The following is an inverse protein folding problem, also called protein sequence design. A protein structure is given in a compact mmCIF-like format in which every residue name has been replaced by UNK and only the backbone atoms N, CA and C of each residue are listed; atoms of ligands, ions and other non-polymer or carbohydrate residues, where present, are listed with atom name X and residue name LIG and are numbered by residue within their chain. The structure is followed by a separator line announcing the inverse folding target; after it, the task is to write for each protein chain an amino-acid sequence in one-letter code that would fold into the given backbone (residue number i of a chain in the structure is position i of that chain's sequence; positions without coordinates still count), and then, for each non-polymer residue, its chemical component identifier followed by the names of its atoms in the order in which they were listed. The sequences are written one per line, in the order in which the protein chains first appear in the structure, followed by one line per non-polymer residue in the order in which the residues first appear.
data_IF_937982171892
#
_entry.id   IF_937982171892
#
_cell.length_a   1.000
_cell.length_b   1.000
_cell.length_c   1.000
_cell.angle_alpha   90.00
_cell.angle_beta   90.00
_cell.angle_gamma   90.00
#
_symmetry.space_group_name_H-M   'P 1'
#
loop_
_entity.id
_entity.type
_entity.pdbx_description
1 polymer ?
#
# COMPACT_ATOMS: atom_id res chain seq x y z
N UNK A 1 7.84 9.48 18.56
CA UNK A 1 6.91 9.56 17.33
C UNK A 1 5.92 10.48 17.71
N UNK A 2 5.63 11.91 16.97
CA UNK A 2 4.71 12.88 16.89
C UNK A 2 3.71 11.98 15.88
N UNK A 3 2.85 11.88 16.50
CA UNK A 3 1.43 11.30 15.89
C UNK A 3 1.03 12.83 14.97
N UNK A 4 0.58 12.23 13.65
CA UNK A 4 0.48 13.42 13.05
C UNK A 4 -0.89 13.60 12.80
N UNK A 5 -1.45 13.91 14.74
CA UNK A 5 -2.97 13.71 14.74
C UNK A 5 -3.75 15.07 14.01
N UNK A 6 -3.85 16.21 13.78
CA UNK A 6 -4.00 17.23 12.66
C UNK A 6 -4.25 16.73 11.16
N UNK A 7 -3.54 15.89 10.39
CA UNK A 7 -4.32 15.83 9.26
C UNK A 7 -4.57 14.50 9.19
N UNK A 8 -5.04 13.88 10.11
CA UNK A 8 -5.70 12.58 10.17
C UNK A 8 -7.62 12.76 10.36
N UNK A 9 -8.14 13.67 11.10
CA UNK A 9 -9.42 13.85 11.08
C UNK A 9 -10.02 14.88 10.06
N UNK A 10 -8.96 15.55 9.56
CA UNK A 10 -9.68 16.13 7.76
C UNK A 10 -9.52 15.28 6.85
N UNK A 11 -8.79 14.54 6.98
CA UNK A 11 -8.56 13.38 5.74
C UNK A 11 -9.48 12.01 5.82
N UNK A 12 -10.15 11.78 6.91
CA UNK A 12 -11.46 10.88 7.65
C UNK A 12 -12.46 11.27 6.80
N UNK A 13 -12.93 12.65 7.20
CA UNK A 13 -14.01 13.22 6.35
C UNK A 13 -14.59 13.48 5.53
N UNK A 14 -13.74 13.63 4.38
CA UNK A 14 -13.26 14.25 3.23
C UNK A 14 -13.87 13.32 2.24
N UNK A 15 -14.76 14.15 0.86
CA UNK A 15 -15.10 13.11 -0.41
C UNK A 15 -13.70 13.16 -1.18
N UNK A 16 -13.13 12.07 -1.82
CA UNK A 16 -11.64 11.76 -2.43
C UNK A 16 -11.44 13.10 -3.58
N UNK A 17 -12.23 13.88 -3.68
CA UNK A 17 -12.16 15.09 -4.87
C UNK A 17 -11.84 16.58 -4.39
N UNK A 18 -11.28 16.21 -2.67
CA UNK A 18 -11.10 17.58 -2.58
C UNK A 18 -9.56 18.14 -2.04
N UNK A 19 -8.38 17.69 -3.20
CA UNK A 19 -7.52 17.69 -3.32
C UNK A 19 -6.50 19.00 -2.80
N UNK A 20 -6.84 19.86 -2.83
CA UNK A 20 -6.57 21.19 -2.45
C UNK A 20 -6.59 21.21 -0.93
N UNK A 21 -7.89 21.04 -0.27
CA UNK A 21 -7.98 20.61 1.59
C UNK A 21 -6.52 19.86 1.63
N UNK A 22 -6.13 18.63 1.17
CA UNK A 22 -5.29 17.97 1.47
C UNK A 22 -3.91 18.56 1.61
N UNK A 23 -3.49 19.16 0.67
CA UNK A 23 -2.13 20.36 0.26
C UNK A 23 -2.02 21.32 1.20
N UNK A 24 -3.31 21.82 1.87
CA UNK A 24 -3.29 22.98 2.75
C UNK A 24 -2.99 22.47 3.96
N UNK A 25 -3.89 21.05 4.12
CA UNK A 25 -3.18 20.22 5.53
C UNK A 25 -2.11 20.46 5.92
N UNK A 26 -1.39 20.09 4.75
CA UNK A 26 -0.09 19.10 4.58
C UNK A 26 0.79 20.27 5.35
N UNK A 27 0.41 21.27 4.45
CA UNK A 27 0.93 22.65 4.58
C UNK A 27 0.98 23.35 5.91
N UNK A 28 -0.35 23.34 6.38
CA UNK A 28 -0.20 23.78 7.55
C UNK A 28 0.39 23.19 8.64
N UNK A 29 0.60 21.49 8.64
CA UNK A 29 1.31 20.53 9.35
C UNK A 29 2.75 20.80 9.15
N UNK A 30 3.04 21.11 8.28
CA UNK A 30 4.58 21.74 8.13
C UNK A 30 5.12 22.88 8.83
N UNK A 31 4.60 23.63 8.57
CA UNK A 31 4.18 25.28 8.96
C UNK A 31 4.30 24.88 10.71
N UNK A 32 3.74 24.19 11.76
CA UNK A 32 3.73 23.75 12.80
C UNK A 32 4.90 23.38 13.31
N UNK A 33 5.56 22.40 12.35
CA UNK A 33 6.92 21.36 12.50
C UNK A 33 7.63 22.69 12.93
N UNK A 34 7.60 23.43 11.61
CA UNK A 34 8.68 24.50 12.03
C UNK A 34 8.65 25.39 12.44
N UNK A 35 7.54 25.76 13.40
CA UNK A 35 7.41 26.52 14.49
C UNK A 35 7.88 25.93 16.31
N UNK A 36 7.63 24.81 16.10
CA UNK A 36 7.47 23.85 17.29
C UNK A 36 8.66 22.91 17.45
N UNK A 37 9.21 22.84 16.46
CA UNK A 37 10.62 21.81 16.28
C UNK A 37 11.78 22.61 15.44
N UNK A 38 11.53 23.32 14.97
CA UNK A 38 12.65 24.34 14.32
C UNK A 38 12.81 23.64 13.22
N UNK A 39 12.46 22.34 12.62
CA UNK A 39 12.71 22.02 11.42
C UNK A 39 11.03 21.59 10.51
N UNK A 40 11.45 21.24 8.95
CA UNK A 40 10.05 20.20 8.68
C UNK A 40 10.34 18.55 8.25
N UNK A 41 9.90 17.72 8.88
CA UNK A 41 10.13 16.50 8.35
C UNK A 41 10.01 16.39 7.15
N UNK A 42 11.00 15.50 6.26
CA UNK A 42 10.89 15.19 5.17
C UNK A 42 10.68 13.67 4.69
N UNK A 43 9.86 13.16 5.78
CA UNK A 43 9.36 11.68 5.85
C UNK A 43 8.09 12.33 5.74
N UNK A 44 6.68 11.33 5.09
CA UNK A 44 5.62 11.57 5.59
C UNK A 44 5.27 9.92 5.60
N UNK A 45 4.10 9.50 6.44
CA UNK A 45 3.14 8.35 6.50
C UNK A 45 1.56 8.77 6.47
N UNK A 46 1.05 8.29 4.87
CA UNK A 46 -0.68 8.27 5.08
C UNK A 46 -1.23 7.81 5.89
N UNK A 47 -1.99 8.42 6.51
CA UNK A 47 -3.20 8.41 7.52
C UNK A 47 -3.99 6.95 6.71
N UNK A 48 -3.83 5.89 7.32
CA UNK A 48 -4.52 4.62 7.09
C UNK A 48 -4.16 4.01 5.94
N UNK A 49 -2.81 4.62 5.27
CA UNK A 49 -2.11 4.07 4.35
C UNK A 49 -2.83 4.63 2.74
N UNK A 50 -3.76 5.42 3.19
CA UNK A 50 -5.05 5.42 2.15
C UNK A 50 -3.86 6.96 0.82
N UNK A 51 -3.92 7.08 -0.20
CA UNK A 51 -2.99 7.55 -0.68
C UNK A 51 -3.60 7.24 -2.59
N UNK A 52 -4.33 8.38 -3.09
CA UNK A 52 -4.83 8.29 -4.43
C UNK A 52 -3.62 9.09 -5.24
N UNK A 53 -3.70 8.56 -6.62
CA UNK A 53 -2.27 9.04 -7.22
C UNK A 53 -2.24 10.44 -7.42
N UNK A 54 -3.14 11.15 -7.03
CA UNK A 54 -3.01 12.96 -7.10
C UNK A 54 -2.68 13.15 -5.47
N UNK A 55 -2.79 12.61 -4.64
CA UNK A 55 -2.18 12.85 -3.40
C UNK A 55 -0.70 12.51 -3.40
N UNK A 56 -0.48 11.17 -4.24
CA UNK A 56 0.90 11.22 -3.54
C UNK A 56 1.85 12.38 -4.92
N UNK A 57 0.81 12.53 -5.38
CA UNK A 57 1.86 13.69 -6.81
C UNK A 57 1.77 15.19 -5.62
N UNK A 58 0.94 15.14 -5.16
CA UNK A 58 1.28 16.72 -4.12
C UNK A 58 2.21 16.34 -2.99
N UNK A 59 2.22 15.13 -2.55
CA UNK A 59 3.56 14.77 -1.68
C UNK A 59 4.60 15.11 -2.19
N UNK A 60 4.55 14.42 -3.46
CA UNK A 60 6.08 14.96 -4.47
C UNK A 60 6.38 16.15 -5.01
N UNK A 61 5.63 17.30 -5.10
CA UNK A 61 5.54 18.55 -5.00
C UNK A 61 5.64 19.32 -4.02
N UNK A 62 5.19 18.54 -2.62
CA UNK A 62 5.88 19.61 -1.46
C UNK A 62 7.53 18.99 -0.96
N UNK A 63 8.15 18.85 -2.10
CA UNK A 63 9.23 18.03 -1.39
C UNK A 63 9.62 17.42 -0.42
N UNK A 64 8.89 16.59 -0.05
CA UNK A 64 8.97 15.15 0.87
C UNK A 64 9.41 13.80 0.43
N UNK A 65 11.13 13.79 0.74
CA UNK A 65 11.61 12.89 0.01
C UNK A 65 11.29 11.04 -0.07
N UNK A 66 10.06 11.16 1.13
CA UNK A 66 9.65 9.54 1.13
C UNK A 66 8.21 9.61 1.98
N UNK A 67 7.35 8.94 1.02
CA UNK A 67 6.34 8.55 1.90
C UNK A 67 5.79 6.89 2.15
N UNK A 68 5.14 6.62 3.03
CA UNK A 68 4.53 5.16 3.97
C UNK A 68 2.95 5.12 3.40
N UNK A 69 2.83 4.11 2.89
CA UNK A 69 1.50 3.37 2.95
C UNK A 69 1.47 2.56 4.21
N UNK A 70 0.05 1.43 4.36
CA UNK A 70 -0.09 0.30 5.31
C UNK A 70 0.08 -0.87 4.64
N UNK A 71 0.45 -0.73 3.17
CA UNK A 71 0.28 -2.22 3.01
C UNK A 71 1.46 -2.60 3.13
N UNK A 72 1.60 -4.50 3.43
CA UNK A 72 2.75 -5.07 3.80
C UNK A 72 3.83 -5.83 2.76
N UNK A 73 5.00 -5.30 3.29
CA UNK A 73 5.98 -5.78 1.60
C UNK A 73 7.33 -5.17 2.28
N UNK A 74 8.75 -5.90 1.92
CA UNK A 74 9.88 -5.20 1.33
C UNK A 74 9.56 -3.91 0.71
N UNK A 75 10.85 -3.15 0.98
CA UNK A 75 11.29 -2.15 -0.24
C UNK A 75 12.20 -2.45 -1.28
N UNK A 76 12.16 -2.37 -2.16
CA UNK A 76 12.72 -2.48 -3.21
C UNK A 76 13.26 -1.36 -4.07
N UNK A 77 14.18 -1.20 -4.93
CA UNK A 77 14.92 -0.48 -5.93
C UNK A 77 13.84 0.03 -6.78
N UNK A 78 12.50 -0.72 -7.30
CA UNK A 78 11.63 -0.30 -7.88
C UNK A 78 10.47 -0.06 -6.85
N UNK A 79 10.56 0.18 -5.50
CA UNK A 79 9.48 0.89 -4.93
C UNK A 79 8.91 2.27 -5.23
N UNK A 80 8.25 2.84 -4.93
CA UNK A 80 7.55 4.23 -5.32
C UNK A 80 7.95 4.77 -3.92
N UNK A 81 8.79 5.51 -4.11
CA UNK A 81 9.98 6.22 -2.66
C UNK A 81 8.56 7.08 -2.13
N UNK A 82 7.12 7.50 -2.67
CA UNK A 82 6.68 7.74 -2.27
C UNK A 82 5.15 7.44 -1.96
N UNK A 83 5.05 6.08 -2.10
CA UNK A 83 4.04 5.06 -1.34
C UNK A 83 4.88 3.70 -1.15
N UNK A 84 6.30 3.69 -0.04
CA UNK A 84 6.32 2.36 0.13
C UNK A 84 5.79 1.66 1.31
N UNK A 85 6.02 0.30 1.06
CA UNK A 85 5.40 -0.51 1.89
C UNK A 85 6.07 -0.34 3.34
N UNK A 86 5.18 -1.35 4.79
CA UNK A 86 5.74 -1.44 6.00
C UNK A 86 5.30 -2.66 6.51
N UNK A 87 6.31 -3.31 7.41
CA UNK A 87 5.09 -4.15 8.55
C UNK A 87 4.89 -3.21 10.00
N UNK A 88 3.80 -3.99 10.07
CA UNK A 88 3.49 -3.53 11.17
C UNK A 88 3.94 -3.81 12.73
N UNK A 89 4.75 -3.05 13.52
CA UNK A 89 5.08 -3.98 14.56
C UNK A 89 4.37 -3.62 15.64
N UNK A 90 3.73 -4.53 16.24
CA UNK A 90 2.92 -3.87 17.51
C UNK A 90 3.21 -4.79 18.86
N UNK A 91 2.07 -5.19 19.82
CA UNK A 91 1.78 -5.95 20.31
C UNK A 91 1.70 -7.31 19.82
N UNK A 92 0.48 -7.28 19.22
CA UNK A 92 -0.17 -8.31 18.34
C UNK A 92 1.12 -8.89 17.14
N UNK A 93 1.87 -8.19 16.53
CA UNK A 93 2.74 -8.69 15.31
C UNK A 93 3.97 -8.12 15.42
N UNK A 94 4.41 -8.10 16.58
CA UNK A 94 6.00 -7.54 17.26
C UNK A 94 6.68 -8.82 18.01
N UNK A 95 6.49 -9.89 17.81
CA UNK A 95 7.53 -10.69 18.22
C UNK A 95 8.68 -10.83 17.13
N UNK A 96 9.55 -11.78 18.07
CA UNK A 96 10.87 -11.81 17.10
C UNK A 96 10.92 -12.92 16.20
N UNK A 97 10.19 -13.85 15.94
CA UNK A 97 9.83 -14.83 14.93
C UNK A 97 9.29 -13.86 13.45
N UNK A 98 7.91 -13.74 14.50
CA UNK A 98 8.12 -12.67 12.64
C UNK A 98 8.53 -11.18 12.54
N UNK A 99 9.24 -10.37 13.58
CA UNK A 99 10.64 -9.54 12.86
C UNK A 99 11.24 -10.26 12.17
N UNK A 100 11.70 -11.47 12.39
CA UNK A 100 12.89 -11.99 11.59
C UNK A 100 12.49 -12.61 10.18
N UNK A 101 11.20 -13.35 10.31
CA UNK A 101 10.74 -13.41 8.94
C UNK A 101 10.60 -11.89 8.71
N UNK A 102 9.74 -10.93 8.57
CA UNK A 102 9.46 -9.80 7.76
C UNK A 102 11.29 -9.21 7.41
N UNK A 103 11.90 -9.27 8.02
CA UNK A 103 13.09 -8.72 7.82
C UNK A 103 14.02 -9.83 6.83
N UNK A 104 13.78 -10.89 6.72
CA UNK A 104 14.40 -12.14 5.73
C UNK A 104 13.62 -11.75 4.11
N UNK A 105 12.33 -11.20 3.98
CA UNK A 105 11.83 -11.03 3.30
C UNK A 105 12.35 -10.33 1.60
N UNK A 106 12.25 -10.90 0.61
CA UNK A 106 12.90 -10.50 -0.64
C UNK A 106 11.49 -9.86 -1.15
N UNK A 107 11.48 -8.59 -1.97
CA UNK A 107 10.60 -7.73 -2.90
C UNK A 107 10.12 -8.94 -3.91
N UNK A 108 8.79 -9.11 -3.73
CA UNK A 108 8.11 -9.77 -4.88
C UNK A 108 8.03 -8.43 -6.21
N UNK A 109 8.64 -7.95 -7.17
CA UNK A 109 8.53 -7.20 -7.81
C UNK A 109 7.90 -7.48 -8.67
N UNK A 110 6.18 -6.01 -9.28
CA UNK A 110 5.13 -6.57 -9.72
C UNK A 110 5.38 -5.12 -10.68
N UNK A 111 4.82 -5.44 -11.73
CA UNK A 111 4.35 -3.85 -12.75
C UNK A 111 2.92 -3.92 -13.34
N UNK A 112 2.52 -3.03 -14.09
CA UNK A 112 1.28 -3.29 -14.48
C UNK A 112 0.22 -3.10 -13.79
N UNK A 113 0.54 -2.96 -12.70
CA UNK A 113 -1.23 -3.19 -11.67
C UNK A 113 -2.29 -2.46 -12.09
N UNK A 114 -3.28 -3.90 -12.16
CA UNK A 114 -4.25 -2.28 -12.65
C UNK A 114 -5.76 -2.92 -11.60
N UNK A 115 -6.68 -2.18 -11.32
CA UNK A 115 -6.35 -0.44 -11.54
C UNK A 115 -5.23 0.09 -10.84
N UNK A 116 -4.44 0.80 -11.81
CA UNK A 116 -3.92 1.69 -11.12
C UNK A 116 -3.69 2.65 -9.86
N UNK A 117 -5.12 2.96 -9.90
CA UNK A 117 -5.35 3.68 -8.59
C UNK A 117 -5.97 2.74 -7.31
N UNK A 118 -5.08 2.97 -6.18
CA UNK A 118 -6.08 2.17 -4.96
C UNK A 118 -7.73 2.32 -4.39
N UNK A 119 -7.96 3.46 -5.32
CA UNK A 119 -9.39 4.03 -5.31
C UNK A 119 -10.48 3.43 -5.73
N UNK A 120 -11.12 2.67 -5.93
CA UNK A 120 -11.81 1.95 -7.01
C UNK A 120 -13.45 2.34 -6.17
N UNK A 121 -14.12 2.97 -7.46
CA UNK A 121 -15.69 3.57 -7.48
C UNK A 121 -16.91 2.67 -7.43
N UNK A 122 -16.43 1.36 -8.39
CA UNK A 122 -17.61 0.14 -8.54
C UNK A 122 -17.08 -0.78 -8.03
N UNK A 123 -17.38 -1.78 -7.21
CA UNK A 123 -16.78 -2.71 -6.55
C UNK A 123 -17.67 -4.14 -7.18
N UNK A 124 -18.31 -4.07 -8.35
CA UNK A 124 -18.17 -5.19 -9.33
C UNK A 124 -17.88 -5.72 -10.28
N UNK A 125 -17.04 -5.21 -10.29
CA UNK A 125 -16.13 -5.11 -12.02
C UNK A 125 -14.46 -5.15 -11.59
N UNK A 126 -14.42 -5.61 -9.96
CA UNK A 126 -12.50 -5.25 -10.21
C UNK A 126 -11.63 -6.50 -10.51
N UNK A 127 -11.66 -6.37 -11.76
CA UNK A 127 -10.31 -7.08 -12.48
C UNK A 127 -8.71 -6.45 -12.08
N UNK A 128 -8.12 -7.32 -11.09
CA UNK A 128 -7.24 -6.69 -10.29
C UNK A 128 -5.84 -7.95 -11.10
N UNK A 129 -5.03 -7.28 -11.59
CA UNK A 129 -4.10 -8.31 -12.12
C UNK A 129 -2.32 -7.19 -12.62
N UNK A 130 -1.44 -7.89 -12.37
CA UNK A 130 -0.15 -6.66 -12.52
C UNK A 130 0.72 -8.43 -12.88
N UNK A 131 1.78 -8.11 -13.26
CA UNK A 131 2.71 -8.53 -14.07
C UNK A 131 3.66 -8.99 -12.95
N UNK A 132 4.39 -10.27 -12.97
CA UNK A 132 5.91 -10.25 -12.10
C UNK A 132 6.68 -10.86 -12.90
N UNK A 133 7.79 -9.31 -12.62
CA UNK A 133 9.08 -9.05 -13.44
C UNK A 133 9.94 -10.69 -13.07
N UNK A 134 9.94 -11.55 -12.40
CA UNK A 134 10.66 -12.91 -12.23
C UNK A 134 9.71 -13.87 -12.39
N UNK A 135 10.19 -14.34 -13.88
CA UNK A 135 9.07 -15.23 -13.92
C UNK A 135 8.90 -16.46 -13.37
N UNK A 136 9.76 -16.59 -12.42
CA UNK A 136 10.72 -18.27 -11.65
C UNK A 136 9.83 -18.50 -10.56
N UNK A 137 8.94 -16.56 -10.49
CA UNK A 137 8.17 -16.69 -8.71
C UNK A 137 6.96 -16.83 -9.60
N UNK A 138 6.48 -17.32 -10.41
CA UNK A 138 5.17 -17.50 -11.31
C UNK A 138 4.33 -18.98 -10.87
N UNK A 139 5.21 -19.95 -10.90
CA UNK A 139 4.50 -21.20 -10.30
C UNK A 139 4.27 -21.24 -8.70
N UNK A 140 5.11 -20.70 -7.86
CA UNK A 140 5.02 -20.45 -6.56
C UNK A 140 3.97 -19.62 -6.22
N UNK A 141 3.52 -18.71 -6.99
CA UNK A 141 3.00 -17.62 -6.56
C UNK A 141 1.56 -17.97 -5.65
N UNK A 142 1.12 -16.95 -4.94
CA UNK A 142 -0.06 -17.46 -4.19
C UNK A 142 -0.44 -16.26 -3.71
N UNK A 143 -2.05 -15.49 -3.58
CA UNK A 143 -2.42 -14.60 -3.25
C UNK A 143 -3.75 -14.60 -2.26
N UNK A 144 -3.34 -14.09 -0.62
CA UNK A 144 -4.35 -13.71 -0.28
C UNK A 144 -4.92 -12.45 0.11
N UNK A 145 -6.08 -12.60 0.75
CA UNK A 145 -6.63 -10.62 0.70
C UNK A 145 -8.34 -10.95 1.36
N UNK A 146 -8.56 -9.75 2.02
CA UNK A 146 -9.92 -9.62 2.84
C UNK A 146 -10.91 -8.76 1.62
N UNK A 147 -10.82 -8.97 0.55
CA UNK A 147 -11.66 -8.36 -0.56
C UNK A 147 -12.92 -8.80 -0.25
N UNK A 148 -13.55 -9.73 0.46
CA UNK A 148 -14.83 -9.35 0.98
C UNK A 148 -15.19 -9.53 2.47
N UNK A 149 -14.40 -8.80 3.16
CA UNK A 149 -14.20 -8.69 4.20
C UNK A 149 -13.06 -9.78 4.97
N UNK A 150 -13.30 -10.77 4.69
CA UNK A 150 -12.69 -12.21 5.66
C UNK A 150 -11.03 -12.29 4.88
N UNK A 151 -10.34 -12.48 5.44
CA UNK A 151 -9.06 -13.25 4.55
C UNK A 151 -9.54 -14.10 3.99
N UNK A 152 -8.79 -14.39 2.77
CA UNK A 152 -9.19 -15.73 2.15
C UNK A 152 -7.69 -15.96 0.66
N UNK A 153 -7.88 -17.13 0.28
CA UNK A 153 -7.20 -17.22 -0.45
C UNK A 153 -7.34 -16.55 -1.86
N UNK A 154 -7.01 -15.88 -2.91
CA UNK A 154 -7.60 -15.62 -3.93
C UNK A 154 -7.27 -16.84 -5.32
N UNK A 155 -8.19 -17.16 -5.96
CA UNK A 155 -7.65 -17.73 -7.25
C UNK A 155 -7.33 -17.46 -7.83
N UNK A 156 -6.06 -17.61 -9.02
CA UNK A 156 -4.68 -16.82 -10.06
C UNK A 156 -5.04 -17.23 -11.25
N UNK A 157 -5.86 -16.90 -12.54
CA UNK A 157 -4.82 -17.30 -13.68
C UNK A 157 -3.70 -16.19 -13.97
N UNK A 158 -2.47 -17.33 -13.90
CA UNK A 158 -1.21 -17.25 -14.55
C UNK A 158 -0.81 -17.21 -16.09
N UNK A 159 -0.38 -16.17 -16.49
CA UNK A 159 -0.10 -16.46 -18.32
C UNK A 159 1.68 -15.75 -18.42
N UNK A 160 2.34 -16.83 -17.99
CA UNK A 160 3.72 -16.06 -18.71
C UNK A 160 3.99 -15.49 -17.30
N UNK A 161 4.10 -14.21 -17.50
CA UNK A 161 4.39 -13.37 -16.31
C UNK A 161 3.36 -12.38 -15.45
N UNK A 162 2.15 -12.80 -16.69
CA UNK A 162 0.90 -11.77 -16.10
C UNK A 162 -0.24 -12.45 -14.77
N UNK A 163 -0.56 -12.19 -14.39
CA UNK A 163 -1.58 -12.39 -13.42
C UNK A 163 -2.68 -11.97 -12.96
N UNK A 164 -3.78 -12.65 -13.12
CA UNK A 164 -4.86 -11.93 -12.95
C UNK A 164 -5.88 -12.67 -11.62
N UNK A 165 -6.88 -11.96 -10.98
CA UNK A 165 -7.61 -12.68 -10.06
C UNK A 165 -8.77 -12.95 -10.95
N UNK A 166 -9.35 -14.28 -10.33
CA UNK A 166 -10.67 -15.12 -11.47
C UNK A 166 -11.40 -15.11 -10.89
N UNK A 167 -11.24 -14.79 -9.44
CA UNK A 167 -12.93 -14.09 -9.10
C UNK A 167 -13.51 -12.44 -8.95
N UNK A 168 -14.85 -13.15 -9.92
CA UNK A 168 -15.67 -11.83 -10.57
C UNK A 168 -16.71 -11.67 -8.97
N UNK A 169 -16.39 -11.57 -8.06
CA UNK A 169 -16.93 -11.13 -6.52
C UNK A 169 -17.39 -9.75 -6.76
N UNK A 170 -18.61 -9.60 -5.88
CA UNK A 170 -18.58 -8.05 -5.08
C UNK A 170 -17.71 -7.62 -3.88
N UNK A 171 -16.54 -7.15 -4.30
CA UNK A 171 -15.89 -6.77 -2.95
C UNK A 171 -16.83 -6.13 -1.82
N UNK A 172 -16.18 -6.13 -0.89
CA UNK A 172 -17.18 -5.15 0.23
C UNK A 172 -16.54 -3.83 0.66
N UNK A 173 -16.84 -3.02 0.28
CA UNK A 173 -17.04 -1.26 0.94
C UNK A 173 -15.90 -0.91 1.91
N UNK A 174 -15.01 -0.24 1.36
CA UNK A 174 -13.43 -0.18 2.47
C UNK A 174 -12.44 -0.34 2.18
N UNK A 175 -11.55 -0.62 3.43
CA UNK A 175 -10.12 -0.54 3.21
C UNK A 175 -9.86 -1.79 3.02
N UNK A 176 -9.17 -2.86 2.13
CA UNK A 176 -9.42 -4.07 1.41
C UNK A 176 -7.60 -4.26 0.87
N UNK A 177 -6.71 -5.38 1.37
CA UNK A 177 -5.46 -5.54 1.44
C UNK A 177 -5.45 -6.75 1.09
N UNK A 178 -4.16 -7.22 -0.29
CA UNK A 178 -3.98 -8.47 -1.26
C UNK A 178 -2.60 -8.33 -0.30
N UNK A 179 -2.16 -9.45 -0.53
CA UNK A 179 -0.44 -9.76 -0.15
C UNK A 179 -0.60 -11.50 -0.79
N UNK A 180 0.88 -10.95 -1.59
CA UNK A 180 0.82 -12.21 -2.84
C UNK A 180 2.37 -12.44 -2.19
N UNK A 181 2.55 -14.03 -1.75
CA UNK A 181 3.97 -14.99 -1.77
C UNK A 181 4.40 -15.61 -2.93
N UNK A 182 5.77 -15.81 -2.66
CA UNK A 182 6.40 -16.60 -3.72
C UNK A 182 7.12 -17.72 -2.95
N UNK A 183 7.02 -18.73 -2.90
CA UNK A 183 8.93 -19.36 -2.51
C UNK A 183 9.74 -19.86 -3.65
N UNK A 184 11.11 -19.33 -3.27
CA UNK A 184 11.61 -19.67 -4.25
C UNK A 184 13.29 -20.39 -4.28
N UNK A 185 14.05 -20.97 -4.28
CA UNK A 185 15.36 -21.18 -4.04
C UNK A 185 15.55 -21.09 -1.85
N UNK A 186 14.85 -21.73 -1.54
CA UNK A 186 15.07 -21.56 -0.08
C UNK A 186 14.09 -19.87 0.29
N UNK A 187 14.34 -18.96 -0.14
CA UNK A 187 13.79 -18.00 0.02
C UNK A 187 12.39 -17.23 -0.07
N UNK A 188 11.25 -16.15 0.80
CA UNK A 188 10.06 -15.90 0.50
C UNK A 188 10.29 -14.78 -0.37
N UNK A 189 9.54 -14.48 -1.06
CA UNK A 189 9.05 -13.14 -1.81
C UNK A 189 7.79 -12.75 -1.31
N UNK A 190 7.64 -11.37 -1.40
CA UNK A 190 6.37 -10.74 -0.99
C UNK A 190 6.09 -9.61 -1.98
N UNK A 191 4.74 -9.35 -1.99
CA UNK A 191 4.35 -8.01 -2.49
C UNK A 191 3.10 -7.51 -1.79
N UNK A 192 2.96 -6.33 -0.88
CA UNK A 192 1.92 -6.22 -0.29
C UNK A 192 1.26 -5.07 -1.71
N UNK A 193 -0.60 -5.44 -1.37
CA UNK A 193 -1.06 -3.71 -1.98
C UNK A 193 -2.44 -3.48 -1.28
N UNK A 194 -2.86 -2.18 -1.35
CA UNK A 194 -4.10 -2.12 -0.36
C UNK A 194 -5.04 -1.43 -1.98
N UNK A 195 -6.31 -1.50 -1.50
CA UNK A 195 -7.24 -0.97 -2.54
C UNK A 195 -8.52 -0.36 -1.51
N UNK A 196 -8.98 0.92 -1.81
CA UNK A 196 -10.11 1.42 -1.12
C UNK A 196 -11.19 1.01 -1.62
N UNK A 197 -12.26 0.77 -1.37
CA UNK A 197 -13.48 0.25 -2.62
C UNK A 197 -14.94 1.20 -1.67
N UNK A 198 -15.22 1.84 -3.10
CA UNK A 198 -16.87 2.70 -2.23
C UNK A 198 -17.89 2.39 -2.77
#
# INVERSE_FOLDING_TARGET
LVKSSAASDVYKRQPFNNVENIKEDILRSQKRFMEELGFVPDLFAFPFGEASENVISIIKDLNIKSAFGQHSGPISHKSNIHYMPRFSINENFGDIERFTFSSSLKPLIVNNIKPSDMFISNSKLLNFSFEVQNKKLINGLQCFGNLTGEWTSIDLIKNKSSVLFSEQTTYKEGRRRINCTSKFNGEWYWFGHQILIK
#
